data_IF_572033297067
#
_entry.id   IF_572033297067
#
_cell.length_a   1.000
_cell.length_b   1.000
_cell.length_c   1.000
_cell.angle_alpha   90.00
_cell.angle_beta   90.00
_cell.angle_gamma   90.00
#
_symmetry.space_group_name_H-M   'P 1'
#
loop_
_entity.id
_entity.type
_entity.pdbx_description
1 polymer ?
#
# COMPACT_ATOMS: atom_id res chain seq x y z
N UNK A 1 8.52 -9.41 6.52
CA UNK A 1 8.07 -8.18 5.31
C UNK A 1 8.11 -7.10 5.78
N UNK A 2 8.93 -6.05 5.07
CA UNK A 2 8.45 -4.79 5.49
C UNK A 2 6.87 -4.27 5.35
N UNK A 3 6.36 -3.35 5.99
CA UNK A 3 5.52 -2.65 5.89
C UNK A 3 5.19 -2.06 4.01
N UNK A 4 6.27 -1.35 3.56
CA UNK A 4 6.22 -1.09 2.02
C UNK A 4 5.90 -2.37 1.03
N UNK A 5 6.72 -3.55 1.57
CA UNK A 5 6.48 -4.67 0.43
C UNK A 5 4.79 -5.75 1.36
N UNK A 6 4.17 -5.04 2.22
CA UNK A 6 3.00 -5.34 2.88
C UNK A 6 1.84 -4.45 1.76
N UNK A 7 2.40 -3.11 1.87
CA UNK A 7 1.66 -2.09 1.03
C UNK A 7 1.40 -2.82 -0.23
N UNK A 8 2.33 -2.80 -0.96
CA UNK A 8 2.64 -2.92 -2.36
C UNK A 8 1.87 -4.35 -2.76
N UNK A 9 1.99 -5.40 -2.13
CA UNK A 9 0.92 -6.88 -2.86
C UNK A 9 0.10 -6.61 -2.46
N UNK A 10 -0.75 -5.32 -1.34
CA UNK A 10 -2.36 -5.07 -1.38
C UNK A 10 -2.62 -4.19 -2.27
N UNK A 11 -2.18 -3.50 -2.86
CA UNK A 11 -2.25 -2.57 -4.01
C UNK A 11 -1.91 -3.27 -5.45
N UNK A 12 -1.13 -3.31 -5.70
CA UNK A 12 -0.93 -4.55 -6.66
C UNK A 12 -2.25 -5.38 -6.99
N UNK A 13 -2.79 -6.36 -5.88
CA UNK A 13 -3.57 -6.97 -6.10
C UNK A 13 -4.61 -6.46 -5.96
N UNK A 14 -5.23 -5.44 -5.08
CA UNK A 14 -6.63 -4.58 -5.54
C UNK A 14 -6.73 -4.25 -7.02
N UNK A 15 -5.33 -3.61 -7.58
CA UNK A 15 -5.80 -3.34 -8.82
C UNK A 15 -6.03 -4.18 -9.83
N UNK A 16 -5.23 -5.50 -9.89
CA UNK A 16 -5.27 -6.91 -10.63
C UNK A 16 -6.71 -6.94 -10.47
N UNK A 17 -7.53 -7.22 -9.16
CA UNK A 17 -9.06 -7.42 -9.13
C UNK A 17 -10.01 -6.41 -9.69
N UNK A 18 -9.70 -4.91 -9.79
CA UNK A 18 -10.66 -4.33 -9.71
C UNK A 18 -10.05 -3.06 -11.19
N UNK A 19 -9.21 -3.03 -11.48
CA UNK A 19 -8.57 -1.85 -12.54
C UNK A 19 -8.53 -0.54 -11.61
N UNK A 20 -8.23 -0.18 -10.44
CA UNK A 20 -7.97 0.97 -10.10
C UNK A 20 -7.01 0.38 -8.65
N UNK A 21 -6.38 1.47 -8.19
CA UNK A 21 -5.66 1.67 -6.59
C UNK A 21 -7.05 1.60 -5.91
N UNK A 22 -6.78 1.32 -4.89
CA UNK A 22 -7.82 1.37 -3.61
C UNK A 22 -7.41 2.81 -2.98
N UNK A 23 -8.26 3.89 -2.04
CA UNK A 23 -8.31 4.90 -1.30
C UNK A 23 -7.55 4.43 -0.03
N UNK A 24 -7.86 3.67 0.53
CA UNK A 24 -6.77 3.55 1.69
C UNK A 24 -6.43 1.99 1.81
N UNK A 25 -5.54 1.59 2.66
CA UNK A 25 -5.32 0.42 2.98
C UNK A 25 -5.04 -0.07 4.35
N UNK A 26 -5.79 -1.13 4.50
CA UNK A 26 -5.18 -1.48 6.20
C UNK A 26 -4.21 -2.50 6.51
N UNK A 27 -3.31 -2.31 7.57
CA UNK A 27 -2.03 -3.50 7.35
C UNK A 27 -2.01 -3.19 9.04
N UNK A 28 -1.82 -4.77 9.44
CA UNK A 28 -2.33 -5.33 10.92
C UNK A 28 -2.64 -4.00 11.76
N UNK A 29 -4.06 -3.57 11.97
CA UNK A 29 -5.00 -3.10 11.96
C UNK A 29 -4.35 -1.28 12.22
N UNK A 30 -3.63 -0.82 11.01
CA UNK A 30 -3.04 0.42 10.85
C UNK A 30 -3.69 0.82 9.60
N UNK A 31 -4.29 1.72 9.23
CA UNK A 31 -5.23 2.13 7.88
C UNK A 31 -4.04 3.01 7.80
N UNK A 32 -3.36 3.31 6.35
CA UNK A 32 -3.13 3.77 5.67
C UNK A 32 -3.70 4.94 4.27
N UNK A 33 -3.77 6.41 3.90
CA UNK A 33 -4.35 6.99 2.96
C UNK A 33 -3.86 6.68 1.91
N UNK A 34 -4.34 7.48 0.90
CA UNK A 34 -3.93 7.35 -0.56
C UNK A 34 -2.69 7.48 -0.67
N UNK A 35 -2.78 9.21 -0.33
CA UNK A 35 -1.15 9.64 -0.23
C UNK A 35 -0.49 9.12 1.13
N UNK A 36 -0.73 8.60 2.46
CA UNK A 36 0.15 8.12 2.83
C UNK A 36 0.75 6.91 2.17
N UNK A 37 -0.12 6.05 1.68
CA UNK A 37 0.61 4.35 1.36
C UNK A 37 1.65 4.45 -0.01
N UNK A 38 1.01 5.82 -0.44
CA UNK A 38 1.80 6.04 -2.06
C UNK A 38 3.26 6.66 -1.41
N UNK A 39 3.37 7.36 -0.38
CA UNK A 39 4.60 7.98 -0.02
C UNK A 39 5.50 7.14 0.52
N UNK A 40 4.95 6.26 1.02
CA UNK A 40 5.74 5.16 1.61
C UNK A 40 6.41 4.10 0.65
N UNK A 41 5.63 3.77 -0.53
CA UNK A 41 5.88 3.09 -1.54
C UNK A 41 7.06 4.00 -2.13
N UNK A 42 6.89 5.37 -2.32
CA UNK A 42 8.06 5.70 -3.35
C UNK A 42 8.92 6.03 -1.94
N UNK A 43 9.42 5.83 -1.06
CA UNK A 43 10.44 6.41 -0.19
C UNK A 43 11.37 5.10 0.02
N UNK A 44 12.51 5.30 -0.34
CA UNK A 44 13.41 4.10 -0.31
C UNK A 44 13.97 3.94 0.88
N UNK A 45 13.56 4.91 1.62
CA UNK A 45 13.72 4.23 3.33
C UNK A 45 13.12 3.04 4.55
N UNK A 46 12.11 2.75 3.30
CA UNK A 46 10.85 1.71 4.23
C UNK A 46 11.35 0.76 3.80
N UNK A 47 12.86 0.47 3.26
CA UNK A 47 12.59 -0.97 2.45
C UNK A 47 13.40 -1.93 3.64
#
# INVERSE_FOLDING_TARGET
MTTKQLIKEYVDDHFKHFGFYPYDVEIDGQVYSYGSYWSILEDDRFN
#
